data_IF_280596914103
#
_entry.id   IF_280596914103
#
_cell.length_a   1.000
_cell.length_b   1.000
_cell.length_c   1.000
_cell.angle_alpha   90.00
_cell.angle_beta   90.00
_cell.angle_gamma   90.00
#
_symmetry.space_group_name_H-M   'P 1'
#
loop_
_entity.id
_entity.type
_entity.pdbx_description
1 polymer ?
#
# COMPACT_ATOMS: atom_id res chain seq x y z
N UNK A 1 51.19 18.38 24.75
CA UNK A 1 50.38 16.35 24.32
C UNK A 1 49.88 16.58 23.61
N UNK A 2 50.95 16.07 22.04
CA UNK A 2 50.17 15.51 21.18
C UNK A 2 49.32 14.54 21.29
N UNK A 3 48.29 14.14 20.67
CA UNK A 3 47.30 13.39 20.46
C UNK A 3 47.59 12.28 19.50
N UNK A 4 47.44 11.10 19.37
CA UNK A 4 48.39 10.23 18.50
C UNK A 4 46.91 10.43 17.03
N UNK A 5 47.06 11.21 16.03
CA UNK A 5 46.12 11.34 15.05
C UNK A 5 45.86 10.12 14.03
N UNK A 6 46.51 9.12 14.29
CA UNK A 6 46.31 8.03 13.69
C UNK A 6 44.91 7.39 14.36
N UNK A 7 45.16 7.04 15.77
CA UNK A 7 43.79 7.17 16.56
C UNK A 7 42.24 7.34 15.93
N UNK A 8 42.77 8.77 16.32
CA UNK A 8 41.65 9.64 15.74
C UNK A 8 41.04 9.80 14.31
N UNK A 9 41.88 9.50 13.36
CA UNK A 9 41.54 9.09 12.26
C UNK A 9 40.59 7.27 12.12
N UNK A 10 41.27 6.71 12.73
CA UNK A 10 40.91 5.38 13.00
C UNK A 10 39.19 5.28 13.57
N UNK A 11 39.17 6.04 14.39
CA UNK A 11 37.50 6.00 15.23
C UNK A 11 36.29 7.31 14.41
N UNK A 12 36.79 8.52 13.36
CA UNK A 12 36.02 9.00 12.49
C UNK A 12 35.83 8.21 11.46
N UNK A 13 36.42 7.08 10.61
CA UNK A 13 36.12 5.82 10.40
C UNK A 13 35.03 5.37 10.44
N UNK A 14 35.68 4.54 11.88
CA UNK A 14 34.13 3.59 12.27
C UNK A 14 32.86 4.40 12.62
N UNK A 15 32.77 5.54 12.96
CA UNK A 15 32.05 6.04 13.59
C UNK A 15 30.94 6.41 11.62
N UNK A 16 31.19 6.85 10.74
CA UNK A 16 30.87 6.89 9.38
C UNK A 16 30.31 5.35 8.82
N UNK A 17 30.43 4.17 8.58
CA UNK A 17 30.34 3.31 8.33
C UNK A 17 28.65 2.89 8.72
N UNK A 18 28.30 3.21 10.18
CA UNK A 18 27.55 3.06 10.88
C UNK A 18 25.60 3.29 10.19
N UNK A 19 25.69 3.58 9.25
CA UNK A 19 24.66 4.35 8.80
C UNK A 19 23.85 4.04 7.34
N UNK A 20 23.99 2.41 6.88
CA UNK A 20 23.85 1.91 5.84
C UNK A 20 22.47 1.23 6.51
N UNK A 21 21.11 1.83 6.98
CA UNK A 21 19.69 1.36 7.64
C UNK A 21 19.00 1.32 5.89
N UNK A 22 19.10 0.31 5.61
CA UNK A 22 18.30 -0.13 3.92
C UNK A 22 17.14 -0.64 4.28
N UNK A 23 16.03 0.22 4.19
CA UNK A 23 14.66 0.05 4.34
C UNK A 23 14.02 -0.52 3.23
N UNK A 24 14.06 -2.18 3.33
CA UNK A 24 13.47 -2.17 2.23
C UNK A 24 11.84 -2.14 1.91
N UNK A 25 11.61 -1.68 0.78
CA UNK A 25 10.44 -1.24 0.09
C UNK A 25 10.19 -2.46 -1.06
N UNK A 26 8.65 -2.98 -0.48
CA UNK A 26 8.70 -3.72 -1.98
C UNK A 26 7.10 -3.08 -2.51
N UNK A 27 7.81 -3.29 -3.99
CA UNK A 27 6.34 -2.50 -4.71
C UNK A 27 5.86 -3.65 -6.12
N UNK A 28 4.48 -3.91 -5.84
CA UNK A 28 3.91 -4.72 -6.57
C UNK A 28 2.66 -4.19 -7.45
N UNK A 29 2.65 -4.45 -8.55
CA UNK A 29 1.28 -3.74 -9.69
C UNK A 29 0.32 -4.75 -9.17
N UNK A 30 -0.45 -3.72 -9.58
CA UNK A 30 -2.15 -4.20 -9.42
C UNK A 30 -2.42 -5.33 -10.76
N UNK A 31 -2.52 -6.98 -11.06
CA UNK A 31 -3.16 -7.21 -12.01
C UNK A 31 -4.06 -6.56 -12.86
N UNK A 32 -4.59 -6.51 -14.03
CA UNK A 32 -5.19 -6.56 -15.03
C UNK A 32 -6.61 -6.76 -14.26
N UNK A 33 -7.71 -5.85 -14.34
CA UNK A 33 -8.68 -6.04 -14.02
C UNK A 33 -9.68 -6.57 -15.05
N UNK A 34 -10.60 -7.67 -15.15
CA UNK A 34 -11.98 -7.74 -15.73
C UNK A 34 -13.14 -6.72 -15.92
N UNK A 35 -12.78 -5.79 -14.45
CA UNK A 35 -14.22 -5.16 -14.51
C UNK A 35 -13.67 -3.83 -14.43
N UNK A 36 -12.74 -3.13 -14.45
CA UNK A 36 -11.82 -1.89 -15.34
C UNK A 36 -10.66 -2.13 -15.88
N UNK A 37 -10.55 -2.74 -17.03
CA UNK A 37 -9.39 -3.15 -17.68
C UNK A 37 -8.42 -1.50 -17.96
N UNK A 38 -8.94 -0.41 -17.88
CA UNK A 38 -8.33 0.32 -17.93
C UNK A 38 -7.40 0.93 -16.81
N UNK A 39 -7.94 0.45 -15.17
CA UNK A 39 -7.07 0.56 -14.49
C UNK A 39 -5.99 0.44 -13.59
N UNK A 40 -5.06 1.43 -13.37
CA UNK A 40 -3.36 0.84 -13.19
C UNK A 40 -3.51 1.20 -11.53
N UNK A 41 -2.01 0.35 -11.46
CA UNK A 41 -1.92 0.98 -10.21
C UNK A 41 -0.97 -0.22 -9.22
N UNK A 42 -0.17 0.34 -8.38
CA UNK A 42 0.46 -0.66 -7.39
C UNK A 42 0.70 -0.53 -6.04
N UNK A 43 0.89 -1.13 -5.08
CA UNK A 43 1.19 -1.10 -3.69
C UNK A 43 2.48 -1.02 -3.58
N UNK A 44 2.97 -0.28 -2.59
CA UNK A 44 4.14 -0.24 -2.13
C UNK A 44 3.89 -0.63 -0.70
N UNK A 45 4.79 -0.98 -0.14
CA UNK A 45 4.94 -2.06 1.26
C UNK A 45 6.15 -1.95 1.69
N UNK A 46 6.31 -0.80 2.96
CA UNK A 46 7.43 -0.47 3.31
C UNK A 46 7.64 -0.52 4.97
N UNK A 47 8.38 -1.41 5.72
CA UNK A 47 8.59 -1.32 7.43
C UNK A 47 9.20 0.02 7.76
N UNK A 48 8.59 0.19 8.51
CA UNK A 48 8.83 1.65 9.20
C UNK A 48 9.94 1.31 10.50
N UNK A 49 10.32 2.42 11.10
CA UNK A 49 11.38 2.07 12.66
C UNK A 49 10.78 1.08 13.78
N UNK A 50 9.25 1.74 13.86
CA UNK A 50 8.53 0.70 14.68
C UNK A 50 8.20 -0.83 14.51
N UNK A 51 8.63 -1.62 13.24
CA UNK A 51 8.45 -2.70 12.89
C UNK A 51 6.91 -2.65 12.23
N UNK A 52 6.56 -1.40 11.82
CA UNK A 52 5.29 -1.31 11.41
C UNK A 52 5.09 -1.70 9.68
N UNK A 53 4.13 -1.58 8.81
CA UNK A 53 4.51 -2.48 7.22
C UNK A 53 3.28 -0.77 7.08
N UNK A 54 3.86 -0.03 6.32
CA UNK A 54 3.55 1.27 5.81
C UNK A 54 2.77 0.62 4.30
N UNK A 55 1.70 0.71 3.93
CA UNK A 55 0.51 0.19 2.66
C UNK A 55 0.22 1.22 2.20
N UNK A 56 1.50 1.84 0.87
CA UNK A 56 0.73 2.76 -0.16
C UNK A 56 0.16 2.46 -1.20
N UNK A 57 -1.42 2.25 -1.39
CA UNK A 57 -2.05 2.34 -2.48
C UNK A 57 -1.91 3.15 -3.47
N UNK A 58 -1.69 3.26 -4.97
CA UNK A 58 -1.67 4.19 -5.93
C UNK A 58 -2.56 3.77 -6.85
N UNK A 59 -3.59 4.35 -7.55
CA UNK A 59 -4.05 4.01 -8.73
C UNK A 59 -4.16 5.13 -9.71
N UNK A 60 -4.83 4.71 -11.02
CA UNK A 60 -4.86 5.71 -11.99
C UNK A 60 -6.17 5.14 -12.96
N UNK A 61 -6.95 5.60 -13.32
CA UNK A 61 -7.81 5.80 -14.11
C UNK A 61 -8.93 4.14 -13.84
N UNK A 62 -9.10 4.88 -11.86
CA UNK A 62 -9.98 4.04 -11.73
C UNK A 62 -11.59 4.65 -11.72
N UNK A 63 -12.88 3.70 -12.57
CA UNK A 63 -13.67 4.73 -12.81
C UNK A 63 -14.79 4.82 -11.18
N UNK A 64 -15.42 5.34 -11.38
CA UNK A 64 -16.53 5.78 -10.07
C UNK A 64 -17.12 4.56 -9.81
N UNK A 65 -17.12 4.61 -9.03
CA UNK A 65 -18.18 3.18 -8.23
C UNK A 65 -19.66 2.92 -9.05
N UNK A 66 -20.14 4.56 -9.23
CA UNK A 66 -21.79 4.39 -9.68
C UNK A 66 -21.55 3.95 -11.32
N UNK A 67 -20.70 4.21 -11.67
CA UNK A 67 -20.56 3.62 -12.95
C UNK A 67 -20.26 2.20 -13.53
N UNK A 68 -19.98 1.32 -12.32
CA UNK A 68 -20.18 0.34 -12.59
C UNK A 68 -21.38 -0.23 -12.62
N UNK A 69 -21.76 -1.87 -13.00
CA UNK A 69 -22.60 -2.82 -13.59
C UNK A 69 -22.51 -4.20 -13.00
N UNK A 70 -23.38 -3.93 -11.72
CA UNK A 70 -24.22 -3.61 -11.31
C UNK A 70 -23.45 -2.21 -10.52
N UNK A 71 -24.07 -0.79 -10.32
CA UNK A 71 -23.45 0.18 -9.81
C UNK A 71 -23.59 0.02 -8.42
N UNK A 72 -22.25 1.01 -7.62
CA UNK A 72 -21.65 0.26 -6.18
C UNK A 72 -21.46 2.21 -6.02
N UNK A 73 -21.33 2.52 -4.67
CA UNK A 73 -21.54 3.71 -3.63
C UNK A 73 -19.87 3.63 -3.56
N UNK A 74 -18.96 2.59 -2.84
CA UNK A 74 -17.45 3.25 -2.86
C UNK A 74 -16.19 1.55 -3.03
N UNK A 75 -15.09 2.28 -3.08
CA UNK A 75 -14.10 1.49 -3.30
C UNK A 75 -13.80 0.92 -2.10
N UNK A 76 -13.53 -0.64 -1.41
CA UNK A 76 -12.84 -1.26 -0.19
C UNK A 76 -11.16 -1.79 -0.59
N UNK A 77 -10.64 -1.31 0.57
CA UNK A 77 -9.03 -2.08 0.09
C UNK A 77 -9.08 -2.93 1.46
N UNK A 78 -8.99 -4.07 0.75
CA UNK A 78 -8.36 -5.12 1.58
C UNK A 78 -7.14 -5.73 1.63
N UNK A 79 -6.65 -6.10 2.62
CA UNK A 79 -5.71 -6.55 3.56
C UNK A 79 -5.85 -7.93 3.71
N UNK A 80 -5.19 -9.04 3.09
CA UNK A 80 -4.76 -10.43 3.96
C UNK A 80 -3.57 -10.55 4.06
N UNK A 81 -3.32 -11.27 5.47
CA UNK A 81 -1.62 -11.13 6.07
C UNK A 81 -1.80 -13.19 6.26
N UNK A 82 -0.93 -13.50 6.92
CA UNK A 82 -0.76 -14.88 6.88
C UNK A 82 -1.44 -16.04 7.48
N UNK A 83 -1.96 -15.44 8.30
CA UNK A 83 -3.23 -16.03 9.59
C UNK A 83 -4.37 -16.21 8.36
N UNK A 84 -4.87 -15.97 7.30
CA UNK A 84 -5.97 -15.60 6.16
C UNK A 84 -6.67 -14.57 6.98
N UNK A 85 -6.35 -13.67 7.58
CA UNK A 85 -7.26 -12.46 8.37
C UNK A 85 -7.21 -11.86 7.08
N UNK A 86 -8.25 -11.47 6.35
CA UNK A 86 -8.88 -10.53 5.79
C UNK A 86 -8.95 -9.15 6.41
N UNK A 87 -8.77 -7.95 6.34
CA UNK A 87 -9.17 -7.08 6.85
C UNK A 87 -9.04 -6.14 6.32
N UNK A 88 -10.68 -4.66 6.37
CA UNK A 88 -10.71 -3.69 5.84
C UNK A 88 -9.92 -2.60 6.19
N UNK A 89 -9.12 -2.22 5.31
CA UNK A 89 -7.48 -0.96 5.26
C UNK A 89 -8.21 -0.22 5.20
N UNK A 90 -9.20 0.17 4.63
CA UNK A 90 -9.53 1.95 4.06
C UNK A 90 -10.61 1.59 2.68
N UNK A 91 -11.33 3.23 2.55
CA UNK A 91 -11.82 3.07 1.35
C UNK A 91 -11.74 4.35 0.34
N UNK A 92 -12.00 3.89 -0.99
CA UNK A 92 -11.70 5.17 -1.71
C UNK A 92 -12.59 5.58 -2.07
N UNK A 93 -12.94 7.37 -1.40
CA UNK A 93 -14.21 8.00 -1.48
C UNK A 93 -13.92 8.66 -2.78
N UNK A 94 -14.95 8.53 -3.92
CA UNK A 94 -14.77 9.17 -4.89
C UNK A 94 -15.55 10.65 -4.92
N UNK A 95 -16.25 11.30 -3.68
CA UNK A 95 -16.88 12.42 -3.51
C UNK A 95 -16.10 13.70 -2.97
N UNK A 96 -14.87 13.20 -1.92
CA UNK A 96 -14.30 13.83 -1.15
C UNK A 96 -12.56 14.14 -1.65
N UNK A 97 -12.60 14.92 -2.53
CA UNK A 97 -11.38 15.82 -2.44
C UNK A 97 -9.84 15.10 -3.30
N UNK A 98 -9.90 13.39 -2.65
CA UNK A 98 -9.01 13.01 -3.07
C UNK A 98 -8.98 12.34 -4.59
N UNK A 99 -10.42 11.83 -5.15
CA UNK A 99 -10.66 11.44 -6.94
C UNK A 99 -10.59 12.74 -7.72
N UNK A 100 -10.67 14.36 -7.05
CA UNK A 100 -10.73 15.54 -7.94
C UNK A 100 -10.05 15.10 -9.20
N UNK A 101 -10.98 14.85 -10.04
CA UNK A 101 -10.73 15.04 -11.58
C UNK A 101 -10.75 14.00 -12.36
N UNK A 102 -9.46 13.25 -12.12
CA UNK A 102 -8.58 12.34 -12.77
C UNK A 102 -8.80 10.79 -13.23
N UNK A 103 -9.57 10.22 -12.17
CA UNK A 103 -9.78 8.73 -11.98
C UNK A 103 -8.13 7.91 -10.98
N UNK A 104 -8.11 9.22 -10.46
CA UNK A 104 -6.71 8.74 -9.10
C UNK A 104 -6.98 8.21 -8.13
N UNK A 105 -6.59 7.43 -7.28
CA UNK A 105 -6.85 7.59 -5.87
C UNK A 105 -4.94 7.58 -5.59
N UNK A 106 -5.18 7.96 -4.23
CA UNK A 106 -3.73 8.16 -3.46
C UNK A 106 -4.07 7.62 -1.68
N UNK A 107 -3.68 6.30 -1.11
CA UNK A 107 -4.32 6.13 -0.18
C UNK A 107 -2.84 5.37 0.55
N UNK A 108 -2.97 5.78 2.00
CA UNK A 108 -2.02 4.83 2.94
C UNK A 108 -1.96 4.81 4.56
N UNK A 109 -1.65 3.43 4.87
CA UNK A 109 -1.75 3.38 6.08
C UNK A 109 -0.66 2.72 6.40
N UNK A 110 -1.01 2.16 7.85
CA UNK A 110 -0.05 1.46 8.62
C UNK A 110 -0.68 -0.36 8.96
N UNK A 111 0.15 -0.91 9.10
CA UNK A 111 -0.25 -1.99 10.23
C UNK A 111 0.80 -2.91 10.66
N UNK A 112 0.36 -3.39 11.90
CA UNK A 112 1.65 -4.13 12.56
C UNK A 112 1.48 -6.19 11.76
N UNK A 113 0.58 -6.32 10.86
CA UNK A 113 0.81 -7.41 10.27
C UNK A 113 1.17 -7.29 9.15
N UNK A 114 2.23 -8.08 8.63
CA UNK A 114 2.84 -8.05 7.17
C UNK A 114 1.71 -7.99 5.95
N UNK A 115 0.92 -7.92 5.32
CA UNK A 115 0.26 -8.23 3.85
C UNK A 115 1.16 -8.78 2.87
N UNK A 116 0.49 -10.33 2.49
CA UNK A 116 0.43 -11.25 1.86
C UNK A 116 -0.14 -11.15 0.48
N UNK A 117 -1.62 -10.30 0.88
CA UNK A 117 -2.19 -9.37 -0.74
C UNK A 117 -2.70 -8.42 -0.55
N UNK A 118 -3.06 -7.35 -1.27
CA UNK A 118 -3.10 -6.18 -1.69
C UNK A 118 -5.03 -6.48 -2.46
N UNK A 119 -6.09 -6.02 -1.81
CA UNK A 119 -7.17 -6.53 -3.41
C UNK A 119 -8.31 -5.15 -3.04
N UNK A 120 -8.78 -5.04 -4.16
CA UNK A 120 -9.77 -3.79 -3.56
C UNK A 120 -11.34 -4.24 -4.59
N UNK A 121 -12.23 -3.89 -3.27
CA UNK A 121 -13.82 -4.44 -4.04
C UNK A 121 -14.25 -3.40 -4.46
N UNK A 122 -15.76 -3.46 -4.99
CA UNK A 122 -16.94 -2.18 -4.95
C UNK A 122 -18.02 -2.56 -3.78
N UNK A 123 -17.89 -1.76 -3.18
CA UNK A 123 -19.05 -1.81 -1.96
C UNK A 123 -20.61 -0.93 -2.16
N UNK A 124 -21.18 -1.38 -1.52
CA UNK A 124 -22.47 -0.62 -1.12
C UNK A 124 -22.01 0.59 0.53
N UNK A 125 -21.38 -0.09 0.83
CA UNK A 125 -20.96 0.48 1.89
C UNK A 125 -19.30 0.34 2.49
N UNK A 126 -18.87 1.37 3.07
CA UNK A 126 -16.82 1.18 2.65
C UNK A 126 -16.43 0.57 4.17
N UNK A 127 -17.87 0.33 5.45
CA UNK A 127 -17.17 -0.37 6.57
C UNK A 127 -17.69 -1.46 7.11
N UNK A 128 -17.65 -2.18 5.86
CA UNK A 128 -18.71 -3.65 5.80
C UNK A 128 -17.03 -4.39 6.44
N UNK A 129 -17.27 -5.60 7.53
CA UNK A 129 -16.31 -6.18 7.63
C UNK A 129 -15.68 -7.52 6.89
N UNK A 130 -16.56 -8.02 5.51
CA UNK A 130 -16.12 -8.76 4.67
C UNK A 130 -16.14 -8.43 3.35
N UNK A 131 -15.63 -8.70 2.36
CA UNK A 131 -15.48 -8.20 0.77
C UNK A 131 -16.58 -8.52 0.51
N UNK A 132 -17.61 -7.85 -0.58
CA UNK A 132 -18.41 -8.55 -1.58
C UNK A 132 -17.83 -8.96 -2.74
N UNK A 133 -18.68 -9.60 -3.89
CA UNK A 133 -18.30 -10.24 -4.63
C UNK A 133 -17.72 -9.70 -5.83
N UNK A 134 -17.44 -8.05 -5.87
CA UNK A 134 -17.22 -7.52 -6.74
C UNK A 134 -16.00 -7.09 -6.45
N UNK A 135 -14.69 -7.80 -7.13
CA UNK A 135 -13.30 -7.91 -6.92
C UNK A 135 -12.97 -6.64 -8.11
N UNK A 136 -12.25 -5.72 -7.80
CA UNK A 136 -11.95 -4.97 -8.95
C UNK A 136 -10.19 -4.78 -8.98
N UNK A 137 -9.52 -4.77 -8.36
CA UNK A 137 -8.11 -4.94 -8.41
C UNK A 137 -7.64 -5.99 -7.29
N UNK A 138 -6.41 -6.56 -7.78
CA UNK A 138 -5.95 -7.66 -7.45
C UNK A 138 -4.32 -7.44 -7.18
N UNK A 139 -3.44 -7.39 -6.06
CA UNK A 139 -1.64 -7.62 -6.50
C UNK A 139 -2.02 -9.53 -6.33
N UNK A 140 -0.78 -9.70 -7.04
CA UNK A 140 -0.42 -11.16 -6.82
C UNK A 140 0.74 -11.15 -5.43
N UNK A 141 0.89 -12.35 -4.76
CA UNK A 141 1.50 -12.49 -3.34
C UNK A 141 2.29 -11.39 -3.79
N UNK A 142 2.65 -10.86 -2.61
CA UNK A 142 3.48 -9.87 -2.21
C UNK A 142 4.99 -10.39 -1.61
N UNK A 143 5.59 -10.14 -2.57
CA UNK A 143 6.83 -10.27 -2.15
C UNK A 143 7.73 -9.15 -1.13
N UNK A 144 7.90 -9.59 -0.06
CA UNK A 144 8.72 -8.93 0.97
C UNK A 144 9.55 -9.58 2.26
#
# INVERSE_FOLDING_TARGET
>A
MKFPTSHVTLMLLSVAASFLMTSCSSKSAFQTSSVIPAARGYVNVKQDRDQNYIIQVKLDYLSEADRLDPPKKTYVIWMESSNNATKNIGQINSSTGFMSNNLKADFQTSSSYKPDRIYITAEDDGTVSYPGPVIVLTTGRLKG
#
